data_IF_496861541220
#
_entry.id   IF_496861541220
#
_cell.length_a   1.000
_cell.length_b   1.000
_cell.length_c   1.000
_cell.angle_alpha   90.00
_cell.angle_beta   90.00
_cell.angle_gamma   90.00
#
_symmetry.space_group_name_H-M   'P 1'
#
loop_
_entity.id
_entity.type
_entity.pdbx_description
1 polymer ?
#
# COMPACT_ATOMS: atom_id res chain seq x y z
N UNK A 1 14.91 -22.31 41.59
CA UNK A 1 14.95 -23.24 39.89
C UNK A 1 13.28 -22.98 39.26
N UNK A 2 12.09 -22.78 39.63
CA UNK A 2 11.15 -22.35 39.18
C UNK A 2 11.09 -21.13 37.95
N UNK A 3 11.63 -19.86 38.69
CA UNK A 3 11.62 -18.83 38.02
C UNK A 3 12.80 -18.69 37.22
N UNK A 4 13.88 -18.98 37.50
CA UNK A 4 15.20 -19.48 36.46
C UNK A 4 14.46 -20.09 35.04
N UNK A 5 14.10 -21.01 35.54
CA UNK A 5 13.51 -21.65 34.59
C UNK A 5 12.26 -20.97 33.54
N UNK A 6 10.97 -20.32 34.21
CA UNK A 6 10.73 -19.05 33.97
C UNK A 6 11.12 -18.32 32.74
N UNK A 7 12.04 -17.34 33.57
CA UNK A 7 12.97 -16.87 32.77
C UNK A 7 13.37 -17.51 31.49
N UNK A 8 14.35 -18.40 31.30
CA UNK A 8 15.06 -19.60 30.39
C UNK A 8 13.75 -19.49 29.15
N UNK A 9 12.46 -19.64 29.82
CA UNK A 9 11.45 -19.87 28.97
C UNK A 9 10.69 -18.83 28.11
N UNK A 10 10.70 -17.92 28.93
CA UNK A 10 10.07 -17.02 28.70
C UNK A 10 10.57 -15.60 28.01
N UNK A 11 12.14 -15.46 27.99
CA UNK A 11 12.49 -14.23 27.40
C UNK A 11 12.83 -15.07 26.11
N UNK A 12 13.29 -16.41 25.52
CA UNK A 12 13.24 -15.93 24.23
C UNK A 12 11.87 -16.51 23.36
N UNK A 13 10.83 -16.32 24.10
CA UNK A 13 9.41 -16.47 23.42
C UNK A 13 8.89 -15.47 23.13
N UNK A 14 9.13 -14.47 24.78
CA UNK A 14 8.54 -13.01 24.34
C UNK A 14 9.40 -12.15 23.03
N UNK A 15 10.87 -12.71 22.95
CA UNK A 15 11.38 -11.68 21.90
C UNK A 15 11.23 -12.44 20.19
N UNK A 16 10.14 -13.91 19.99
CA UNK A 16 10.04 -14.60 19.22
C UNK A 16 9.04 -14.34 19.03
N UNK A 17 7.79 -13.91 19.96
CA UNK A 17 6.36 -13.25 19.95
C UNK A 17 6.51 -11.76 19.01
N UNK A 18 7.64 -10.81 19.49
CA UNK A 18 8.03 -9.85 19.40
C UNK A 18 8.07 -9.48 18.05
N UNK A 19 9.14 -10.59 17.74
CA UNK A 19 9.63 -10.57 16.33
C UNK A 19 8.54 -11.02 15.04
N UNK A 20 8.01 -12.26 15.21
CA UNK A 20 6.70 -12.60 14.06
C UNK A 20 5.65 -11.57 14.25
N UNK A 21 5.46 -10.62 15.55
CA UNK A 21 4.47 -9.46 15.67
C UNK A 21 5.08 -8.56 14.28
N UNK A 22 5.67 -8.12 14.88
CA UNK A 22 7.12 -7.39 13.58
C UNK A 22 6.94 -7.91 12.19
N UNK A 23 7.42 -9.11 12.20
CA UNK A 23 7.48 -9.69 10.57
C UNK A 23 5.52 -9.87 9.82
N UNK A 24 4.84 -9.64 10.63
CA UNK A 24 3.59 -9.76 10.16
C UNK A 24 2.71 -8.65 10.18
N UNK A 25 3.12 -7.40 11.10
CA UNK A 25 2.64 -6.06 10.56
C UNK A 25 3.36 -5.29 9.22
N UNK A 26 4.57 -5.78 9.13
CA UNK A 26 5.68 -5.55 7.87
C UNK A 26 4.98 -6.37 6.49
N UNK A 27 4.62 -7.27 6.36
CA UNK A 27 3.84 -8.42 5.50
C UNK A 27 2.46 -7.65 5.46
N UNK A 28 1.80 -7.13 6.74
CA UNK A 28 0.93 -6.48 6.44
C UNK A 28 0.78 -5.14 5.45
N UNK A 29 1.79 -4.15 5.63
CA UNK A 29 2.08 -3.03 5.53
C UNK A 29 2.03 -3.07 3.95
N UNK A 30 3.36 -3.81 3.60
CA UNK A 30 3.41 -4.09 2.35
C UNK A 30 2.24 -4.60 1.17
N UNK A 31 1.47 -5.82 1.96
CA UNK A 31 0.28 -6.14 1.00
C UNK A 31 -0.78 -4.92 1.29
N UNK A 32 -0.83 -3.70 1.83
CA UNK A 32 -1.50 -2.68 1.90
C UNK A 32 -0.98 -1.94 1.14
N UNK A 33 0.36 -1.78 0.45
CA UNK A 33 0.90 -0.45 -0.22
C UNK A 33 0.53 -1.40 -1.55
N UNK A 34 1.11 -2.42 -2.05
CA UNK A 34 0.72 -3.44 -3.20
C UNK A 34 -0.65 -3.39 -3.47
N UNK A 35 -1.88 -3.48 -2.90
CA UNK A 35 -3.14 -3.23 -2.62
C UNK A 35 -3.40 -1.98 -2.95
N UNK A 36 -2.71 -0.88 -2.77
CA UNK A 36 -3.40 0.94 -2.94
C UNK A 36 -2.35 1.32 -4.38
N UNK A 37 -1.47 0.79 -4.76
CA UNK A 37 -0.50 1.72 -5.70
C UNK A 37 0.00 0.58 -6.67
N UNK A 38 0.21 1.76 -7.79
CA UNK A 38 0.64 0.88 -9.02
C UNK A 38 2.07 0.41 -8.73
N UNK A 39 2.66 -0.72 -9.42
CA UNK A 39 3.89 -0.63 -9.34
C UNK A 39 5.20 -1.00 -9.99
N UNK A 40 4.68 0.03 -11.27
CA UNK A 40 5.49 0.63 -12.21
C UNK A 40 5.74 2.32 -11.44
N UNK A 41 4.44 2.68 -11.00
CA UNK A 41 4.79 4.12 -10.95
C UNK A 41 4.90 4.45 -9.49
N UNK A 42 4.45 3.45 -8.36
CA UNK A 42 4.01 3.79 -7.19
C UNK A 42 3.19 4.92 -6.71
N UNK A 43 2.15 5.45 -8.09
CA UNK A 43 1.34 6.40 -7.60
C UNK A 43 -0.01 5.23 -6.76
N UNK A 44 -1.14 6.05 -6.70
CA UNK A 44 -2.48 5.28 -6.13
C UNK A 44 -2.55 4.58 -7.30
N UNK A 45 -3.06 3.28 -7.24
CA UNK A 45 -3.60 2.26 -8.33
C UNK A 45 -5.85 3.00 -8.79
N UNK A 46 -6.27 2.50 -9.67
CA UNK A 46 -7.02 2.36 -10.35
C UNK A 46 -8.28 1.90 -9.50
N UNK A 47 -8.15 0.96 -8.52
CA UNK A 47 -8.91 0.41 -7.18
C UNK A 47 -8.77 1.39 -6.02
N UNK A 48 -7.53 1.83 -5.85
CA UNK A 48 -7.89 2.77 -4.61
C UNK A 48 -8.56 4.02 -5.19
N UNK A 49 -7.97 4.78 -6.11
CA UNK A 49 -9.10 5.93 -6.89
C UNK A 49 -10.29 5.75 -6.70
N UNK A 50 -11.03 4.21 -7.35
CA UNK A 50 -12.31 4.01 -7.25
C UNK A 50 -13.07 4.06 -5.57
N UNK A 51 -12.65 3.35 -4.90
CA UNK A 51 -12.88 3.31 -3.80
C UNK A 51 -12.35 4.55 -3.05
N UNK A 52 -11.49 5.12 -3.09
CA UNK A 52 -11.84 6.61 -2.43
C UNK A 52 -12.30 7.77 -3.41
N UNK A 53 -13.09 7.69 -4.50
CA UNK A 53 -13.56 8.79 -5.17
C UNK A 53 -15.18 8.95 -4.33
N UNK A 54 -15.74 7.67 -3.63
CA UNK A 54 -16.93 8.14 -3.30
C UNK A 54 -16.94 9.03 -1.92
N UNK A 55 -15.93 8.66 -1.07
CA UNK A 55 -15.58 9.43 -0.31
C UNK A 55 -15.33 10.87 -0.38
N UNK A 56 -14.59 10.86 -1.68
CA UNK A 56 -14.75 12.78 -2.44
C UNK A 56 -15.63 13.07 -2.50
N UNK A 57 -16.61 12.76 -3.10
CA UNK A 57 -17.81 13.38 -3.27
C UNK A 57 -18.70 13.28 -2.58
N UNK A 58 -18.52 12.42 -1.46
CA UNK A 58 -19.32 13.27 -0.22
C UNK A 58 -19.05 13.89 0.35
N UNK A 59 -17.64 13.74 0.90
CA UNK A 59 -17.23 15.39 1.55
C UNK A 59 -17.53 16.51 0.62
N UNK A 60 -17.24 16.68 -0.14
CA UNK A 60 -17.34 18.02 -1.00
C UNK A 60 -18.97 18.23 -1.15
N UNK A 61 -19.89 17.32 -1.42
CA UNK A 61 -21.71 17.57 -0.91
C UNK A 61 -21.70 18.00 0.22
N UNK A 62 -20.56 17.55 1.34
CA UNK A 62 -20.96 17.75 2.51
C UNK A 62 -20.43 19.49 2.73
N UNK A 63 -19.54 19.78 2.30
CA UNK A 63 -18.75 21.36 2.50
C UNK A 63 -19.34 21.89 1.60
N UNK A 64 -20.51 21.65 0.07
CA UNK A 64 -20.65 22.79 -1.00
C UNK A 64 -19.98 23.19 -1.44
N UNK A 65 -19.03 22.23 -1.65
CA UNK A 65 -17.74 22.98 -2.32
C UNK A 65 -17.94 21.78 -3.72
N UNK A 66 -16.91 21.91 -4.67
CA UNK A 66 -17.06 21.64 -5.81
C UNK A 66 -15.91 20.80 -5.92
N UNK A 67 -15.85 19.40 -6.83
CA UNK A 67 -14.69 18.56 -6.85
C UNK A 67 -13.93 18.86 -8.66
N UNK A 68 -13.27 18.91 -8.73
CA UNK A 68 -12.65 18.72 -10.35
C UNK A 68 -11.91 17.14 -10.42
N UNK A 69 -11.67 16.44 -11.33
CA UNK A 69 -11.57 15.59 -11.88
C UNK A 69 -10.13 16.06 -13.27
N UNK A 70 -9.05 16.00 -13.55
CA UNK A 70 -8.17 15.80 -14.45
C UNK A 70 -7.62 14.11 -14.65
N UNK A 71 -7.67 14.09 -16.06
CA UNK A 71 -7.56 12.46 -16.48
C UNK A 71 -5.94 13.02 -17.91
N UNK A 72 -4.87 12.46 -18.05
CA UNK A 72 -3.89 13.10 -18.37
C UNK A 72 -3.18 11.54 -19.36
N UNK A 73 -3.11 11.49 -20.49
CA UNK A 73 -2.50 10.41 -21.16
C UNK A 73 -1.35 10.59 -22.10
N UNK A 74 -0.70 9.70 -22.05
CA UNK A 74 0.70 10.08 -22.66
C UNK A 74 0.18 9.87 -24.29
N UNK A 75 0.47 10.82 -25.53
CA UNK A 75 0.81 10.76 -26.51
C UNK A 75 1.53 10.09 -27.68
N UNK A 76 0.99 9.21 -28.22
CA UNK A 76 2.02 8.30 -29.14
C UNK A 76 2.54 7.19 -28.42
N UNK A 77 2.40 7.12 -26.67
CA UNK A 77 3.08 6.21 -25.91
C UNK A 77 3.59 4.86 -26.75
N UNK A 78 2.48 4.09 -27.43
CA UNK A 78 2.92 2.78 -28.32
C UNK A 78 4.23 2.46 -29.27
N UNK A 79 4.06 4.07 -29.89
CA UNK A 79 5.50 4.81 -31.29
C UNK A 79 6.83 4.35 -30.21
N UNK A 80 6.70 4.92 -28.93
CA UNK A 80 7.68 5.20 -28.13
C UNK A 80 8.33 3.28 -27.56
N UNK A 81 7.26 2.87 -27.26
CA UNK A 81 7.37 2.01 -26.43
C UNK A 81 8.16 1.10 -27.78
N UNK A 82 7.36 0.43 -28.79
CA UNK A 82 7.84 0.42 -29.95
C UNK A 82 9.45 0.48 -30.88
N UNK A 83 9.47 1.52 -30.22
CA UNK A 83 10.83 1.94 -30.70
C UNK A 83 12.44 1.92 -29.95
N UNK A 84 11.75 2.45 -28.72
CA UNK A 84 13.02 1.99 -27.91
C UNK A 84 12.94 0.48 -26.99
N UNK A 85 11.79 -0.10 -27.67
CA UNK A 85 11.63 -1.70 -26.59
C UNK A 85 11.14 -1.46 -25.14
N UNK A 86 10.39 -2.43 -24.75
CA UNK A 86 10.26 -2.14 -23.00
C UNK A 86 11.71 -2.25 -22.48
N UNK A 87 11.45 -1.48 -21.42
CA UNK A 87 13.56 -1.61 -20.37
C UNK A 87 12.69 -3.15 -19.84
N UNK A 88 13.35 -4.33 -20.07
CA UNK A 88 12.79 -5.62 -19.09
C UNK A 88 13.85 -5.11 -17.83
#
# INVERSE_FOLDING_TARGET
VIVLVALFIFRPMSKAILRKTHELVDARNSMAFIAAHDGLTGLHNRTFLTDHFDTLIKGARRRREWLAAVQLDLDRFKQINDTLGHAD
#
